data_IF_118191892948
#
_entry.id   IF_118191892948
#
_cell.length_a   1.000
_cell.length_b   1.000
_cell.length_c   1.000
_cell.angle_alpha   90.00
_cell.angle_beta   90.00
_cell.angle_gamma   90.00
#
_symmetry.space_group_name_H-M   'P 1'
#
loop_
_entity.id
_entity.type
_entity.pdbx_description
1 polymer ?
#
# COMPACT_ATOMS: atom_id res chain seq x y z
N UNK A 1 -16.97 6.24 -6.78
CA UNK A 1 -18.10 5.36 -6.74
C UNK A 1 -18.58 5.41 -5.35
N UNK A 2 -19.72 5.17 -4.93
CA UNK A 2 -20.37 5.61 -3.42
C UNK A 2 -19.90 3.79 -2.82
N UNK A 3 -19.80 2.59 -3.74
CA UNK A 3 -19.46 1.54 -3.08
C UNK A 3 -17.94 1.55 -2.22
N UNK A 4 -16.92 2.25 -2.80
CA UNK A 4 -15.91 1.94 -1.99
C UNK A 4 -16.12 2.79 -0.94
N UNK A 5 -16.98 3.55 -0.58
CA UNK A 5 -17.34 4.44 0.72
C UNK A 5 -18.46 3.89 1.67
N UNK A 6 -18.94 3.39 1.31
CA UNK A 6 -19.65 2.29 1.88
C UNK A 6 -19.03 0.85 2.56
N UNK A 7 -18.69 0.47 1.43
CA UNK A 7 -17.76 -0.65 2.23
C UNK A 7 -16.63 -0.02 3.48
N UNK A 8 -15.73 0.92 2.90
CA UNK A 8 -15.35 1.36 4.10
C UNK A 8 -15.90 1.61 5.28
N UNK A 9 -17.03 2.25 5.18
CA UNK A 9 -17.64 2.27 6.67
C UNK A 9 -18.42 0.92 7.06
N UNK A 10 -18.65 0.15 6.33
CA UNK A 10 -18.69 -1.15 6.90
C UNK A 10 -17.96 -1.93 7.70
N UNK A 11 -16.38 -1.66 7.02
CA UNK A 11 -15.75 -2.65 7.60
C UNK A 11 -15.45 -2.06 8.50
N UNK A 12 -14.89 -0.21 8.71
CA UNK A 12 -14.78 0.29 9.92
C UNK A 12 -15.48 -0.49 11.54
N UNK A 13 -17.09 -0.65 10.91
CA UNK A 13 -18.21 -1.12 11.93
C UNK A 13 -18.06 -2.25 12.16
N UNK A 14 -17.57 -3.37 10.95
CA UNK A 14 -17.71 -4.31 11.28
C UNK A 14 -16.11 -5.18 12.24
N UNK A 15 -15.09 -4.47 12.01
CA UNK A 15 -14.31 -4.83 12.55
C UNK A 15 -13.18 -3.41 12.35
N UNK A 16 -13.58 -2.75 14.06
CA UNK A 16 -12.82 -1.57 14.66
C UNK A 16 -11.76 -1.24 14.36
N UNK A 17 -10.83 -2.28 14.58
CA UNK A 17 -8.95 -2.59 14.33
C UNK A 17 -8.35 -2.30 13.12
N UNK A 18 -9.41 -2.77 12.04
CA UNK A 18 -8.51 -2.39 10.77
C UNK A 18 -8.78 -0.89 10.09
N UNK A 19 -9.50 -0.08 11.25
CA UNK A 19 -9.28 1.15 10.60
C UNK A 19 -8.24 2.04 10.30
N UNK A 20 -7.43 2.19 11.29
CA UNK A 20 -6.50 3.04 10.87
C UNK A 20 -5.21 2.57 9.84
N UNK A 21 -5.59 1.40 9.72
CA UNK A 21 -4.63 0.33 8.75
C UNK A 21 -4.86 0.80 7.53
N UNK A 22 -5.38 1.59 6.96
CA UNK A 22 -5.89 2.19 5.79
C UNK A 22 -5.03 3.44 5.00
N UNK A 23 -4.76 3.45 3.61
CA UNK A 23 -4.13 4.20 2.95
C UNK A 23 -4.51 5.24 3.31
N UNK A 24 -3.90 6.55 4.14
CA UNK A 24 -4.15 7.93 4.34
C UNK A 24 -4.14 8.96 2.44
N UNK A 25 -5.23 8.83 2.37
CA UNK A 25 -5.18 9.45 1.25
C UNK A 25 -5.24 11.24 1.56
N UNK A 26 -5.00 11.70 2.79
CA UNK A 26 -5.00 12.76 2.81
C UNK A 26 -3.91 13.35 2.45
N UNK A 27 -2.59 13.07 2.95
CA UNK A 27 -1.39 13.68 3.08
C UNK A 27 -1.25 13.70 1.26
N UNK A 28 -1.44 12.49 0.57
CA UNK A 28 -1.37 12.05 -0.47
C UNK A 28 -1.71 13.16 -1.93
N UNK A 29 -3.23 13.48 -1.39
CA UNK A 29 -3.97 14.45 -2.19
C UNK A 29 -3.87 15.78 -2.03
N UNK A 30 -2.98 15.85 -0.64
CA UNK A 30 -2.15 17.55 -0.66
C UNK A 30 -1.59 17.88 -1.75
N UNK A 31 -0.45 16.86 -1.43
CA UNK A 31 0.47 17.15 -1.94
C UNK A 31 0.26 16.95 -3.90
N UNK A 32 -0.74 16.04 -4.28
CA UNK A 32 -0.66 15.68 -5.62
C UNK A 32 -1.27 17.67 -5.68
N UNK A 33 -1.82 18.17 -4.92
CA UNK A 33 -2.24 19.62 -5.27
C UNK A 33 -1.12 20.61 -5.67
N UNK A 34 0.26 20.11 -4.89
CA UNK A 34 1.21 21.50 -4.71
C UNK A 34 2.04 20.69 -5.53
N UNK A 35 1.86 19.85 -6.63
CA UNK A 35 2.61 19.47 -7.82
C UNK A 35 2.29 20.82 -8.76
N UNK A 36 3.24 21.33 -9.10
CA UNK A 36 3.10 21.98 -10.18
C UNK A 36 2.68 21.20 -11.68
N UNK A 37 1.25 21.48 -11.90
CA UNK A 37 0.75 20.96 -12.98
C UNK A 37 0.86 21.30 -14.43
N UNK A 38 2.03 22.41 -14.28
CA UNK A 38 2.69 22.79 -15.44
C UNK A 38 3.20 21.85 -16.63
N UNK A 39 2.87 22.15 -18.16
CA UNK A 39 3.72 21.55 -18.87
C UNK A 39 4.87 21.14 -18.68
N UNK A 40 5.92 22.54 -18.55
CA UNK A 40 6.79 23.02 -18.38
C UNK A 40 7.67 22.65 -17.52
N UNK A 41 7.32 22.09 -15.97
CA UNK A 41 7.96 21.27 -14.78
C UNK A 41 8.05 20.10 -15.13
N UNK A 42 7.08 19.31 -15.99
CA UNK A 42 6.93 18.16 -16.41
C UNK A 42 8.84 18.12 -17.14
N UNK A 43 8.55 18.32 -18.23
CA UNK A 43 9.60 18.84 -18.82
C UNK A 43 10.98 18.68 -18.81
N UNK A 44 11.43 19.47 -17.37
CA UNK A 44 12.46 19.41 -16.43
C UNK A 44 12.85 18.18 -15.68
N UNK A 45 11.60 17.28 -15.25
CA UNK A 45 11.99 16.21 -15.00
C UNK A 45 12.39 14.70 -16.07
N UNK A 46 11.58 14.87 -17.08
CA UNK A 46 12.16 13.93 -18.48
C UNK A 46 13.70 14.48 -18.31
N UNK A 47 14.03 15.72 -18.51
CA UNK A 47 15.52 16.17 -19.60
C UNK A 47 15.96 17.05 -17.50
N UNK A 48 16.95 16.47 -17.42
CA UNK A 48 17.96 16.88 -16.24
C UNK A 48 18.95 17.47 -17.54
N UNK A 49 18.99 18.93 -17.22
CA UNK A 49 19.60 19.59 -18.17
C UNK A 49 21.17 19.53 -17.87
N UNK A 50 21.67 18.20 -17.66
CA UNK A 50 22.99 17.63 -17.75
C UNK A 50 24.22 17.31 -18.72
N UNK A 51 23.24 18.04 -20.46
CA UNK A 51 23.95 17.28 -21.39
C UNK A 51 23.87 18.17 -22.49
N UNK A 52 24.27 19.86 -21.87
CA UNK A 52 24.58 20.68 -22.85
C UNK A 52 25.93 20.82 -22.85
N UNK A 53 26.66 19.48 -23.41
CA UNK A 53 28.45 19.50 -23.53
C UNK A 53 28.37 20.33 -24.96
N UNK A 54 28.85 21.30 -24.82
CA UNK A 54 29.12 22.21 -25.86
C UNK A 54 30.03 21.66 -26.95
N UNK A 55 30.20 21.51 -28.40
CA UNK A 55 30.96 21.13 -29.19
C UNK A 55 31.72 22.71 -29.74
N UNK A 56 32.76 21.70 -29.46
CA UNK A 56 34.05 23.19 -29.64
C UNK A 56 34.21 23.66 -31.26
N UNK A 57 34.63 24.61 -31.36
CA UNK A 57 35.57 25.36 -32.40
C UNK A 57 35.52 26.79 -32.84
N UNK A 58 35.72 27.86 -33.08
CA UNK A 58 37.73 27.70 -32.96
C UNK A 58 37.70 29.32 -32.66
N UNK A 59 39.16 30.04 -31.90
CA UNK A 59 39.23 31.44 -31.55
C UNK A 59 40.41 31.71 -32.77
N UNK A 60 40.74 33.00 -32.48
CA UNK A 60 40.34 33.94 -32.08
C UNK A 60 40.46 35.53 -33.34
N UNK A 61 39.52 36.45 -32.88
CA UNK A 61 40.05 37.52 -32.84
C UNK A 61 38.86 38.60 -31.79
N UNK A 62 40.26 39.18 -31.14
CA UNK A 62 40.16 40.16 -29.73
C UNK A 62 40.37 41.12 -30.51
N UNK A 63 40.54 42.73 -29.28
CA UNK A 63 39.98 42.58 -27.71
C UNK A 63 38.86 43.68 -27.27
N UNK A 64 38.42 43.53 -25.93
CA UNK A 64 38.93 44.48 -24.96
C UNK A 64 37.15 44.05 -23.79
N UNK A 65 38.32 44.03 -22.28
CA UNK A 65 37.45 43.76 -21.15
C UNK A 65 36.95 42.65 -20.33
N UNK A 66 37.56 42.12 -19.95
CA UNK A 66 37.43 41.41 -18.65
C UNK A 66 36.49 42.27 -17.67
N UNK A 67 35.20 41.91 -16.95
CA UNK A 67 34.58 42.17 -16.27
C UNK A 67 33.44 40.61 -15.49
N UNK A 68 34.37 40.59 -14.65
CA UNK A 68 33.74 39.38 -13.47
C UNK A 68 32.61 39.12 -13.22
N UNK A 69 31.93 37.97 -12.86
CA UNK A 69 31.01 37.76 -12.24
C UNK A 69 29.85 36.26 -12.25
N UNK A 70 30.28 35.46 -11.34
CA UNK A 70 29.19 34.96 -10.97
C UNK A 70 28.52 34.00 -11.62
N UNK A 71 28.85 32.57 -11.35
CA UNK A 71 28.04 31.34 -11.40
C UNK A 71 27.20 31.30 -10.42
N UNK A 72 25.82 31.35 -11.46
CA UNK A 72 24.58 31.33 -10.08
C UNK A 72 23.15 30.93 -11.14
N UNK A 73 23.01 29.57 -11.41
CA UNK A 73 21.72 29.05 -12.21
C UNK A 73 21.68 27.51 -12.19
N UNK A 74 21.76 27.19 -11.24
CA UNK A 74 21.56 25.80 -10.31
C UNK A 74 20.55 26.08 -9.38
N UNK A 75 19.25 26.25 -9.56
CA UNK A 75 18.18 26.70 -8.59
C UNK A 75 16.81 26.36 -8.67
N UNK A 76 16.26 25.56 -10.00
CA UNK A 76 14.98 25.58 -10.40
C UNK A 76 14.54 23.84 -10.16
N UNK A 77 15.46 22.87 -10.31
CA UNK A 77 15.17 21.85 -10.11
C UNK A 77 15.02 21.11 -9.09
N UNK A 78 16.19 21.42 -8.04
CA UNK A 78 15.96 20.90 -6.47
C UNK A 78 15.00 20.97 -5.70
N UNK A 79 13.78 21.96 -6.02
CA UNK A 79 12.81 21.86 -4.81
C UNK A 79 11.74 20.85 -5.48
N UNK A 80 11.64 20.88 -6.92
CA UNK A 80 10.65 19.84 -7.15
C UNK A 80 11.29 18.66 -6.86
N UNK A 81 12.34 17.97 -7.22
CA UNK A 81 13.16 16.87 -6.60
C UNK A 81 12.74 16.22 -4.92
N UNK A 82 13.11 17.38 -4.55
CA UNK A 82 13.13 17.39 -3.21
C UNK A 82 11.33 16.91 -2.94
N UNK A 83 10.53 17.51 -3.59
CA UNK A 83 8.73 17.31 -3.45
C UNK A 83 8.61 16.07 -3.64
N UNK A 84 9.24 15.78 -4.96
CA UNK A 84 9.13 13.94 -5.28
C UNK A 84 9.74 13.14 -4.51
N UNK A 85 10.89 12.94 -3.87
CA UNK A 85 11.53 12.26 -3.14
C UNK A 85 10.48 12.03 -1.41
N UNK A 86 10.14 13.19 -1.23
CA UNK A 86 9.23 13.75 0.14
C UNK A 86 7.65 12.73 -0.15
N UNK A 87 7.30 12.98 -1.51
CA UNK A 87 5.70 12.12 -1.53
C UNK A 87 6.11 10.86 -2.00
N UNK A 88 7.49 10.49 -3.12
CA UNK A 88 7.73 8.81 -2.73
C UNK A 88 8.20 8.28 -1.24
N UNK A 89 8.59 9.20 -0.45
CA UNK A 89 8.46 8.78 1.02
C UNK A 89 7.47 8.44 1.57
N UNK A 90 6.32 9.07 1.67
CA UNK A 90 5.23 9.18 2.23
C UNK A 90 4.04 7.82 2.04
N UNK A 91 4.97 7.47 0.52
CA UNK A 91 4.12 6.74 -0.06
C UNK A 91 4.59 4.99 0.67
N UNK A 92 6.06 5.45 0.49
CA UNK A 92 6.89 3.94 0.80
C UNK A 92 5.97 3.35 2.31
N UNK A 93 6.51 5.00 3.48
CA UNK A 93 5.61 4.30 5.04
C UNK A 93 4.38 4.11 4.88
N UNK A 94 3.33 4.33 3.89
CA UNK A 94 1.89 3.84 4.38
C UNK A 94 1.68 2.12 2.84
N UNK A 95 2.67 2.54 2.00
CA UNK A 95 2.73 1.14 1.47
C UNK A 95 3.32 -0.32 2.30
N UNK A 96 4.36 0.37 3.02
CA UNK A 96 4.76 -0.76 4.34
C UNK A 96 4.22 -1.04 5.59
N UNK A 97 2.98 0.00 5.70
CA UNK A 97 2.15 -0.13 7.07
C UNK A 97 1.23 -1.33 6.48
N UNK A 98 0.27 -0.84 5.33
CA UNK A 98 -0.79 -1.57 5.09
C UNK A 98 -0.17 -3.00 4.41
N UNK A 99 1.04 -3.57 3.60
CA UNK A 99 1.89 -4.68 3.45
C UNK A 99 2.13 -5.46 5.09
N UNK A 100 2.95 -4.87 5.73
CA UNK A 100 2.82 -5.80 7.20
C UNK A 100 1.32 -6.14 7.58
N UNK A 101 0.50 -4.80 8.01
CA UNK A 101 -0.58 -5.23 8.36
C UNK A 101 -1.50 -6.55 7.62
N UNK A 102 -1.06 -6.60 6.22
CA UNK A 102 -1.98 -8.25 5.21
C UNK A 102 -1.08 -9.14 5.45
N UNK A 103 0.26 -9.03 5.37
CA UNK A 103 1.23 -10.34 5.69
C UNK A 103 0.85 -10.95 7.53
N UNK A 104 0.52 -9.86 8.55
CA UNK A 104 0.33 -10.23 9.80
C UNK A 104 -1.06 -11.08 9.74
N UNK A 105 -1.59 -10.32 9.17
CA UNK A 105 -3.38 -10.85 8.85
C UNK A 105 -3.01 -12.29 8.73
N UNK A 106 -2.81 -12.39 7.36
CA UNK A 106 -2.69 -13.66 6.56
C UNK A 106 -2.02 -14.69 7.30
N UNK A 107 -0.91 -14.54 8.07
CA UNK A 107 -0.43 -15.52 8.88
C UNK A 107 -1.09 -16.00 10.08
N UNK A 108 -1.87 -15.07 10.48
CA UNK A 108 -2.78 -15.20 11.67
C UNK A 108 -3.94 -16.14 10.72
N UNK A 109 -4.27 -15.90 10.11
CA UNK A 109 -5.22 -16.89 8.98
C UNK A 109 -4.72 -18.54 8.69
N UNK A 110 -3.62 -18.30 8.17
CA UNK A 110 -3.27 -19.85 8.21
C UNK A 110 -2.95 -20.61 9.39
N UNK A 111 -2.17 -20.11 10.95
CA UNK A 111 -2.29 -20.59 12.06
C UNK A 111 -3.80 -21.22 12.30
N UNK A 112 -4.82 -20.11 12.46
CA UNK A 112 -6.15 -20.27 12.46
C UNK A 112 -6.76 -21.76 11.95
N UNK A 113 -6.42 -21.85 10.53
CA UNK A 113 -7.14 -23.04 9.94
C UNK A 113 -6.36 -24.04 10.30
N UNK A 114 -4.90 -24.00 10.02
CA UNK A 114 -4.07 -25.22 10.81
C UNK A 114 -4.48 -26.15 12.01
N UNK A 115 -4.76 -24.96 13.01
CA UNK A 115 -5.24 -25.49 14.24
C UNK A 115 -6.79 -26.19 13.90
N UNK A 116 -7.62 -25.42 12.49
CA UNK A 116 -9.03 -26.01 12.56
C UNK A 116 -8.87 -27.20 12.01
N UNK A 117 -8.44 -27.63 11.01
CA UNK A 117 -7.63 -29.10 10.85
C UNK A 117 -6.95 -29.94 11.92
N UNK A 118 -6.03 -29.52 12.14
CA UNK A 118 -5.92 -30.59 13.86
C UNK A 118 -7.07 -30.65 14.54
N UNK A 119 -8.26 -29.77 14.67
CA UNK A 119 -9.20 -30.01 15.64
C UNK A 119 -10.24 -31.22 15.34
N UNK A 120 -10.57 -30.80 13.50
CA UNK A 120 -11.23 -31.79 12.85
C UNK A 120 -10.46 -33.27 13.13
N UNK A 121 -9.41 -33.70 13.10
CA UNK A 121 -7.98 -34.65 12.89
C UNK A 121 -8.86 -35.16 14.43
N UNK A 122 -9.01 -34.29 15.11
CA UNK A 122 -8.42 -34.93 16.64
C UNK A 122 -10.17 -35.77 17.01
N UNK A 123 -11.29 -35.30 16.50
CA UNK A 123 -12.51 -35.05 16.83
C UNK A 123 -12.89 -36.58 15.86
N UNK A 124 -12.17 -36.75 14.84
CA UNK A 124 -12.30 -37.91 14.06
C UNK A 124 -12.13 -39.00 14.42
N UNK A 125 -10.45 -39.43 15.06
CA UNK A 125 -10.00 -40.20 15.42
C UNK A 125 -10.64 -40.55 17.26
N UNK A 126 -11.07 -39.63 18.08
CA UNK A 126 -12.28 -39.71 19.10
C UNK A 126 -13.61 -40.54 18.92
N UNK A 127 -14.10 -40.03 17.80
CA UNK A 127 -15.12 -40.63 16.97
C UNK A 127 -15.02 -42.05 16.37
N UNK A 128 -13.96 -42.54 16.38
CA UNK A 128 -13.79 -44.22 15.87
C UNK A 128 -13.02 -45.14 17.32
N UNK A 129 -12.83 -44.49 17.97
CA UNK A 129 -12.76 -44.95 19.56
C UNK A 129 -13.25 -45.41 20.68
N UNK A 130 -14.58 -44.53 21.10
CA UNK A 130 -15.75 -44.35 22.02
C UNK A 130 -16.74 -44.94 21.30
N UNK A 131 -17.61 -46.29 21.76
CA UNK A 131 -18.74 -46.90 21.99
C UNK A 131 -19.52 -47.07 23.18
N UNK A 132 -19.48 -45.70 24.16
CA UNK A 132 -20.27 -45.76 25.14
C UNK A 132 -20.77 -44.10 25.20
N UNK A 133 -22.23 -44.22 25.15
CA UNK A 133 -23.28 -43.13 24.86
C UNK A 133 -23.16 -41.63 25.86
N UNK A 134 -22.20 -41.61 26.01
CA UNK A 134 -21.64 -39.82 26.68
C UNK A 134 -21.23 -39.33 25.63
N UNK A 135 -21.18 -39.49 24.57
CA UNK A 135 -19.81 -38.73 22.99
C UNK A 135 -20.40 -38.06 22.24
N UNK A 136 -21.89 -38.24 21.52
CA UNK A 136 -22.73 -37.77 20.79
C UNK A 136 -22.78 -36.17 20.49
N UNK A 137 -23.58 -35.67 21.95
CA UNK A 137 -23.81 -34.42 22.34
C UNK A 137 -22.74 -33.76 22.53
N UNK A 138 -21.43 -33.75 22.94
CA UNK A 138 -19.99 -33.24 22.96
C UNK A 138 -19.50 -33.20 21.70
N UNK A 139 -19.54 -34.12 20.49
CA UNK A 139 -19.15 -34.61 19.28
C UNK A 139 -20.06 -33.82 18.60
N UNK A 140 -21.21 -33.20 18.69
CA UNK A 140 -21.95 -32.38 18.12
C UNK A 140 -22.13 -30.75 18.07
N UNK A 141 -21.26 -30.88 19.49
CA UNK A 141 -21.23 -29.74 19.70
C UNK A 141 -20.10 -28.57 19.16
N UNK A 142 -18.58 -29.56 19.84
CA UNK A 142 -17.43 -29.29 19.12
C UNK A 142 -17.41 -29.21 17.41
N UNK A 143 -18.20 -29.95 16.96
CA UNK A 143 -18.47 -30.15 15.44
C UNK A 143 -18.93 -28.72 15.11
N UNK A 144 -20.05 -28.35 15.56
CA UNK A 144 -20.77 -26.98 15.69
C UNK A 144 -19.75 -25.90 15.59
N UNK A 145 -19.06 -25.93 16.59
CA UNK A 145 -18.35 -24.88 16.90
C UNK A 145 -16.79 -24.73 15.97
N UNK A 146 -16.49 -25.88 16.01
CA UNK A 146 -15.43 -26.47 14.13
C UNK A 146 -16.29 -25.21 13.11
N UNK A 147 -17.25 -25.41 12.99
CA UNK A 147 -18.20 -24.63 11.61
C UNK A 147 -18.24 -23.44 11.95
N UNK A 148 -18.52 -22.77 13.01
CA UNK A 148 -18.46 -21.16 13.53
C UNK A 148 -17.11 -20.81 13.24
N UNK A 149 -16.03 -21.61 13.71
CA UNK A 149 -14.89 -21.10 13.60
C UNK A 149 -14.23 -21.03 11.72
N UNK A 150 -14.85 -21.96 10.95
CA UNK A 150 -14.52 -22.08 9.85
C UNK A 150 -15.17 -20.64 8.91
N UNK A 151 -16.20 -20.31 9.06
CA UNK A 151 -17.30 -19.44 9.26
C UNK A 151 -16.94 -17.89 9.60
N UNK A 152 -16.26 -17.73 10.85
CA UNK A 152 -15.63 -16.43 11.34
C UNK A 152 -14.25 -16.28 10.89
N UNK A 153 -13.33 -16.89 10.22
CA UNK A 153 -12.44 -17.13 9.76
C UNK A 153 -12.31 -17.03 8.21
N UNK A 154 -13.15 -17.39 7.75
CA UNK A 154 -14.08 -17.11 6.30
C UNK A 154 -14.70 -15.67 5.74
N UNK A 155 -15.17 -15.24 6.60
CA UNK A 155 -15.83 -13.69 6.53
C UNK A 155 -14.71 -13.06 6.89
N UNK A 156 -13.56 -12.80 7.66
CA UNK A 156 -12.34 -12.29 8.01
C UNK A 156 -11.67 -12.21 6.61
N UNK A 157 -11.09 -13.73 6.01
CA UNK A 157 -10.39 -13.26 4.78
C UNK A 157 -11.36 -12.74 3.70
N UNK A 158 -12.47 -12.83 3.41
CA UNK A 158 -13.14 -11.93 2.54
C UNK A 158 -12.89 -10.40 2.98
N UNK A 159 -13.06 -9.82 3.87
CA UNK A 159 -12.56 -8.36 4.33
C UNK A 159 -11.55 -8.40 3.76
N UNK A 160 -10.53 -8.84 4.55
CA UNK A 160 -9.32 -8.94 4.30
C UNK A 160 -8.94 -8.87 2.60
N UNK A 161 -9.54 -9.43 2.05
CA UNK A 161 -9.34 -9.88 0.75
C UNK A 161 -9.95 -8.22 -0.34
N UNK A 162 -11.11 -7.86 0.31
CA UNK A 162 -11.37 -6.73 -0.09
C UNK A 162 -10.45 -5.26 0.22
N UNK A 163 -10.19 -5.16 1.78
CA UNK A 163 -9.31 -4.23 1.80
C UNK A 163 -7.90 -4.30 1.28
N UNK A 164 -7.40 -5.34 0.47
CA UNK A 164 -6.55 -5.47 -0.24
C UNK A 164 -6.70 -4.64 -1.76
N UNK A 165 -7.93 -4.96 -2.49
CA UNK A 165 -8.41 -3.97 -3.05
C UNK A 165 -8.41 -2.97 -3.23
N UNK A 166 -9.29 -2.35 -2.35
CA UNK A 166 -9.33 -1.19 -2.34
C UNK A 166 -8.13 -0.64 -2.25
N UNK A 167 -7.16 -0.99 -1.04
CA UNK A 167 -5.91 0.20 -1.05
C UNK A 167 -4.63 -0.40 -2.19
N UNK A 168 -4.81 -1.24 -2.60
CA UNK A 168 -4.43 -1.54 -4.56
C UNK A 168 -4.94 -0.44 -5.38
N UNK A 169 -6.07 -0.27 -5.32
CA UNK A 169 -6.77 0.44 -6.27
C UNK A 169 -6.33 1.90 -6.03
N UNK A 170 -6.27 2.51 -4.57
CA UNK A 170 -5.82 3.75 -4.36
C UNK A 170 -4.45 3.41 -4.61
N UNK A 171 -3.63 2.82 -4.62
CA UNK A 171 -2.30 2.88 -5.01
C UNK A 171 -1.84 3.38 -6.38
N UNK A 172 -2.63 2.52 -7.15
CA UNK A 172 -2.51 2.33 -8.57
C UNK A 172 -2.68 3.72 -9.12
N UNK A 173 -3.99 4.56 -8.63
CA UNK A 173 -4.54 5.95 -8.78
C UNK A 173 -3.35 7.23 -8.01
N UNK A 174 -2.51 6.95 -7.52
CA UNK A 174 -1.57 7.63 -7.41
C UNK A 174 -0.22 6.99 -7.84
N UNK A 175 0.51 6.17 -8.65
CA UNK A 175 1.57 5.60 -9.33
C UNK A 175 1.24 6.19 -11.05
N UNK A 176 -0.62 6.05 -11.26
CA UNK A 176 -0.38 7.03 -12.68
C UNK A 176 -0.13 8.46 -12.61
N UNK A 177 -0.15 9.19 -11.95
CA UNK A 177 0.22 10.58 -11.40
C UNK A 177 2.05 11.30 -11.39
N UNK A 178 2.67 10.20 -11.06
CA UNK A 178 4.31 10.12 -11.05
C UNK A 178 4.75 9.54 -12.54
N UNK A 179 3.88 9.20 -13.39
CA UNK A 179 4.39 8.28 -14.75
C UNK A 179 3.55 9.15 -16.13
N UNK A 180 2.92 10.50 -15.62
CA UNK A 180 2.73 11.10 -17.11
C UNK A 180 3.09 12.30 -16.37
#
# INVERSE_FOLDING_TARGET
MKFGKEFKTHLEETIPEWRDKFLCYKPLKKLLKHYPSTPDSLLLLLYPASQFHHPPAPPPLSPAAAVDGGGCGGAETGPLVDLQEWFVGILNEELEKFNDFYVDKEEDFVIRLQELKDRILRLRAESSKDGIFTSDCEFSEEMMDIRKDLVIIHGEMVLLKNYSSLNFAGSAAFSSVLFF
#
